data_IF_141833955695
#
_entry.id   IF_141833955695
#
_cell.length_a   1.000
_cell.length_b   1.000
_cell.length_c   1.000
_cell.angle_alpha   90.00
_cell.angle_beta   90.00
_cell.angle_gamma   90.00
#
_symmetry.space_group_name_H-M   'P 1'
#
loop_
_entity.id
_entity.type
_entity.pdbx_description
1 polymer ?
#
# COMPACT_ATOMS: atom_id res chain seq x y z
N UNK A 1 18.16 5.81 9.41
CA UNK A 1 17.47 6.69 8.57
C UNK A 1 16.37 6.06 7.91
N UNK A 2 15.00 6.33 8.13
CA UNK A 2 13.99 6.09 7.52
C UNK A 2 13.91 6.62 6.15
N UNK A 3 14.22 6.20 4.76
CA UNK A 3 13.92 6.73 3.60
C UNK A 3 12.81 6.58 3.28
N UNK A 4 11.79 7.32 3.26
CA UNK A 4 10.54 6.70 2.84
C UNK A 4 10.56 7.46 1.27
N UNK A 5 10.91 6.67 0.11
CA UNK A 5 10.85 7.11 -1.09
C UNK A 5 9.31 8.07 -1.17
N UNK A 6 9.43 9.33 -1.01
CA UNK A 6 8.49 10.16 -1.31
C UNK A 6 8.44 10.50 -2.80
N UNK A 7 8.13 10.12 -3.56
CA UNK A 7 7.86 10.21 -5.02
C UNK A 7 6.94 11.68 -4.90
N UNK A 8 7.25 12.54 -5.27
CA UNK A 8 7.17 13.76 -5.65
C UNK A 8 6.48 14.32 -6.93
N UNK A 9 4.95 13.93 -7.14
CA UNK A 9 4.71 14.62 -8.41
C UNK A 9 4.14 15.70 -8.59
N UNK A 10 4.43 16.36 -9.71
CA UNK A 10 4.00 17.84 -9.95
C UNK A 10 2.61 17.67 -9.79
N UNK A 11 2.02 19.11 -9.49
CA UNK A 11 1.22 19.41 -9.78
C UNK A 11 0.24 19.65 -11.13
N UNK A 12 -1.26 18.67 -11.56
CA UNK A 12 -1.36 18.68 -12.66
C UNK A 12 -2.60 19.21 -13.10
N UNK A 13 -3.25 19.89 -13.50
CA UNK A 13 -3.58 20.77 -13.95
C UNK A 13 -4.75 20.51 -15.54
N UNK A 14 -5.96 19.57 -15.76
CA UNK A 14 -6.26 18.95 -16.46
C UNK A 14 -7.71 19.93 -17.28
N UNK A 15 -7.76 20.22 -18.54
CA UNK A 15 -8.83 21.06 -18.72
C UNK A 15 -8.59 20.49 -20.15
N UNK A 16 -9.98 21.06 -20.58
CA UNK A 16 -10.62 20.89 -22.12
C UNK A 16 -9.78 20.04 -23.28
N UNK A 17 -8.60 21.29 -22.92
CA UNK A 17 -7.50 21.46 -24.21
C UNK A 17 -6.49 20.43 -24.01
N UNK A 18 -5.85 20.11 -22.55
CA UNK A 18 -4.83 19.35 -21.86
C UNK A 18 -4.95 17.93 -22.81
N UNK A 19 -6.10 17.65 -23.23
CA UNK A 19 -5.77 16.06 -24.21
C UNK A 19 -5.05 16.44 -25.34
N UNK A 20 -5.61 17.21 -26.27
CA UNK A 20 -4.73 17.47 -27.05
C UNK A 20 -3.01 18.23 -27.33
N UNK A 21 -3.05 19.00 -26.22
CA UNK A 21 -1.74 19.32 -26.17
C UNK A 21 -0.80 17.74 -25.26
N UNK A 22 -1.30 17.43 -25.11
CA UNK A 22 -0.49 16.10 -24.43
C UNK A 22 -0.43 15.34 -25.38
N UNK A 23 -1.53 14.56 -26.56
CA UNK A 23 -1.32 13.82 -27.22
C UNK A 23 -0.53 14.61 -28.69
N UNK A 24 -0.02 15.95 -28.58
CA UNK A 24 1.03 16.68 -29.86
C UNK A 24 2.03 16.49 -29.12
N UNK A 25 2.18 16.68 -27.86
CA UNK A 25 3.23 16.54 -27.14
C UNK A 25 4.46 15.05 -26.88
N UNK A 26 3.30 14.10 -27.20
CA UNK A 26 3.62 12.55 -27.33
C UNK A 26 4.00 12.44 -28.61
N UNK A 27 3.63 12.60 -29.73
CA UNK A 27 3.98 12.62 -31.19
C UNK A 27 4.93 13.82 -31.34
N UNK A 28 5.25 14.71 -30.91
CA UNK A 28 6.81 15.67 -31.00
C UNK A 28 7.99 14.92 -30.26
N UNK A 29 7.90 14.28 -29.60
CA UNK A 29 8.72 13.62 -28.66
C UNK A 29 9.07 12.08 -29.57
N UNK A 30 8.18 11.53 -29.71
CA UNK A 30 8.39 10.53 -30.46
C UNK A 30 8.97 10.77 -31.88
N UNK A 31 8.51 11.69 -32.57
CA UNK A 31 9.18 12.19 -33.83
C UNK A 31 10.61 12.70 -33.84
N UNK A 32 10.77 13.43 -33.07
CA UNK A 32 12.61 14.24 -32.47
C UNK A 32 13.19 13.60 -31.70
N UNK A 33 13.97 12.57 -32.07
CA UNK A 33 15.14 11.43 -31.44
C UNK A 33 15.53 12.72 -30.44
N UNK A 34 16.08 13.60 -30.91
CA UNK A 34 16.71 14.55 -29.65
C UNK A 34 15.93 15.35 -28.68
N UNK A 35 14.32 15.04 -28.52
CA UNK A 35 13.77 15.77 -27.35
C UNK A 35 14.00 14.49 -26.42
N UNK A 36 14.27 15.02 -25.35
CA UNK A 36 14.01 14.36 -24.04
C UNK A 36 12.73 13.72 -23.83
N UNK A 37 12.46 12.69 -23.13
CA UNK A 37 11.22 11.69 -23.49
C UNK A 37 10.33 11.74 -22.11
N UNK A 38 10.54 13.17 -21.61
CA UNK A 38 9.99 13.68 -20.07
C UNK A 38 8.22 13.50 -20.03
N UNK A 39 7.71 13.92 -21.36
CA UNK A 39 6.17 13.82 -21.30
C UNK A 39 5.55 12.38 -21.50
N UNK A 40 6.20 11.66 -22.57
CA UNK A 40 6.05 10.04 -22.78
C UNK A 40 6.19 9.46 -21.13
N UNK A 41 7.20 9.76 -20.40
CA UNK A 41 7.40 8.87 -19.37
C UNK A 41 6.33 9.32 -18.57
N UNK A 42 6.02 10.98 -18.51
CA UNK A 42 4.93 11.20 -17.11
C UNK A 42 4.23 10.47 -17.97
N UNK A 43 3.36 10.44 -18.86
CA UNK A 43 1.76 10.36 -19.62
C UNK A 43 1.89 8.74 -19.16
N UNK A 44 2.97 7.79 -19.33
CA UNK A 44 3.30 6.48 -19.20
C UNK A 44 2.63 6.14 -17.53
N UNK A 45 3.75 7.04 -16.84
CA UNK A 45 3.46 7.25 -15.23
C UNK A 45 1.82 7.53 -14.44
N UNK A 46 1.42 8.35 -15.35
CA UNK A 46 0.43 8.89 -14.99
C UNK A 46 -0.70 7.36 -15.15
N UNK A 47 -0.68 7.01 -16.38
CA UNK A 47 -1.56 6.12 -16.97
C UNK A 47 -1.87 4.81 -16.23
N UNK A 48 -0.50 4.63 -15.43
CA UNK A 48 -0.40 3.42 -14.61
C UNK A 48 -0.99 3.82 -13.22
N UNK A 49 -0.90 5.44 -12.58
CA UNK A 49 -1.47 4.96 -11.45
C UNK A 49 -2.81 5.73 -11.81
N UNK A 50 -3.71 6.12 -12.62
CA UNK A 50 -5.45 6.30 -13.05
C UNK A 50 -6.07 5.25 -13.68
N UNK A 51 -5.85 4.46 -12.95
CA UNK A 51 -6.62 3.38 -13.53
C UNK A 51 -8.23 3.54 -13.25
N UNK A 52 -8.80 3.61 -12.39
CA UNK A 52 -9.92 3.80 -11.86
C UNK A 52 -10.53 5.38 -11.41
N UNK A 53 -11.63 6.11 -11.75
CA UNK A 53 -12.00 6.91 -10.79
C UNK A 53 -12.05 7.16 -9.08
N UNK A 54 -11.40 6.10 -8.45
CA UNK A 54 -11.42 5.88 -7.10
C UNK A 54 -9.97 6.58 -7.69
N UNK A 55 -8.95 6.51 -7.90
CA UNK A 55 -7.46 6.83 -7.93
C UNK A 55 -7.50 8.02 -8.82
N UNK A 56 -8.36 8.90 -9.30
CA UNK A 56 -8.10 10.27 -9.72
C UNK A 56 -8.34 11.00 -8.32
N UNK A 57 -10.02 10.36 -7.76
CA UNK A 57 -10.43 11.33 -6.15
C UNK A 57 -9.35 11.28 -5.05
N UNK A 58 -7.88 9.98 -5.46
CA UNK A 58 -7.11 10.21 -4.33
C UNK A 58 -6.28 10.91 -4.67
N UNK A 59 -5.49 11.31 -5.79
CA UNK A 59 -5.12 11.95 -6.61
C UNK A 59 -5.27 13.71 -6.25
N UNK A 60 -6.63 13.91 -6.37
CA UNK A 60 -7.19 15.07 -6.39
C UNK A 60 -7.36 15.37 -4.77
N UNK A 61 -7.60 14.70 -3.63
CA UNK A 61 -7.16 15.07 -2.62
C UNK A 61 -5.57 14.93 -2.22
N UNK A 62 -4.99 14.40 -2.85
CA UNK A 62 -3.59 14.95 -2.02
C UNK A 62 -3.07 15.83 -3.30
N UNK A 63 -3.57 16.54 -3.70
CA UNK A 63 -3.42 18.09 -4.54
C UNK A 63 -2.64 17.90 -5.77
N UNK A 64 -2.31 16.44 -6.09
CA UNK A 64 -1.69 16.09 -7.54
C UNK A 64 -2.63 16.71 -8.60
N UNK A 65 -4.05 16.15 -8.73
CA UNK A 65 -4.95 16.93 -9.91
C UNK A 65 -5.24 18.39 -9.16
N UNK A 66 -5.38 19.02 -9.38
CA UNK A 66 -5.99 20.72 -9.17
C UNK A 66 -6.54 21.35 -9.98
N UNK A 67 -8.00 21.39 -9.50
CA UNK A 67 -9.07 22.18 -10.46
C UNK A 67 -8.71 21.86 -11.60
N UNK A 68 -9.07 20.52 -11.59
CA UNK A 68 -9.80 20.00 -13.15
C UNK A 68 -11.04 20.43 -13.55
N UNK A 69 -11.14 20.70 -14.51
CA UNK A 69 -12.96 21.20 -15.36
C UNK A 69 -13.41 19.66 -15.54
N UNK A 70 -12.61 18.71 -16.11
CA UNK A 70 -12.71 17.25 -16.88
C UNK A 70 -13.08 16.27 -15.55
N UNK A 71 -14.21 15.53 -15.97
CA UNK A 71 -14.51 14.43 -15.22
C UNK A 71 -13.76 13.10 -15.19
N UNK A 72 -13.75 12.70 -13.73
CA UNK A 72 -13.04 11.46 -13.13
C UNK A 72 -12.50 10.49 -14.44
N UNK A 73 -14.21 10.23 -14.89
CA UNK A 73 -13.98 9.00 -16.35
C UNK A 73 -12.85 9.86 -17.32
N UNK A 74 -12.76 10.65 -17.81
CA UNK A 74 -12.80 11.42 -18.67
C UNK A 74 -11.19 11.97 -18.64
N UNK A 75 -10.49 12.09 -17.45
CA UNK A 75 -9.30 12.11 -16.88
C UNK A 75 -8.24 10.98 -17.13
N UNK A 76 -9.05 9.59 -16.75
CA UNK A 76 -9.18 8.37 -16.80
C UNK A 76 -8.65 7.99 -18.22
N UNK A 77 -9.86 8.14 -19.28
CA UNK A 77 -9.55 8.17 -20.29
C UNK A 77 -8.84 8.81 -21.22
N UNK A 78 -8.43 9.45 -21.18
CA UNK A 78 -7.00 10.68 -21.15
C UNK A 78 -5.61 9.88 -21.00
N UNK A 79 -5.41 9.55 -20.35
CA UNK A 79 -4.41 9.03 -19.77
C UNK A 79 -4.01 7.38 -20.31
N UNK A 80 -5.10 6.83 -20.12
CA UNK A 80 -5.71 5.00 -21.22
C UNK A 80 -5.29 5.27 -22.11
N UNK A 81 -5.79 6.60 -23.16
CA UNK A 81 -5.54 7.20 -24.79
C UNK A 81 -4.25 7.05 -25.23
N UNK A 82 -3.37 7.81 -24.26
CA UNK A 82 -1.95 7.94 -24.65
C UNK A 82 -1.07 7.10 -23.96
N UNK A 83 -1.77 6.32 -23.11
CA UNK A 83 -0.78 4.92 -22.39
C UNK A 83 -0.87 4.25 -23.96
N UNK A 84 -1.66 3.63 -24.80
CA UNK A 84 -1.81 3.12 -26.05
C UNK A 84 -1.25 3.78 -26.79
N UNK A 85 -1.20 4.98 -27.28
CA UNK A 85 -0.53 5.79 -28.37
C UNK A 85 1.34 5.14 -27.83
N UNK A 86 1.48 5.82 -26.88
CA UNK A 86 3.17 5.09 -26.28
C UNK A 86 3.36 3.66 -26.02
N UNK A 87 2.41 2.99 -25.88
CA UNK A 87 2.82 1.38 -26.18
C UNK A 87 3.44 0.83 -27.37
N UNK A 88 3.86 1.35 -27.97
CA UNK A 88 4.49 1.24 -29.38
C UNK A 88 6.23 1.68 -29.40
N UNK A 89 6.05 2.53 -28.39
CA UNK A 89 7.37 3.18 -28.16
C UNK A 89 8.09 2.36 -27.07
N UNK A 90 9.64 2.72 -27.12
CA UNK A 90 10.38 2.03 -26.08
C UNK A 90 10.16 3.19 -24.83
N UNK A 91 10.07 2.48 -23.55
CA UNK A 91 10.39 3.40 -22.64
C UNK A 91 11.37 4.15 -22.19
N UNK A 92 11.50 5.54 -21.60
CA UNK A 92 12.41 5.67 -21.31
C UNK A 92 13.83 5.04 -20.20
N UNK A 93 14.93 5.22 -20.29
CA UNK A 93 15.65 4.39 -19.33
C UNK A 93 15.46 4.71 -17.70
N UNK A 94 15.57 6.14 -17.76
CA UNK A 94 15.35 6.98 -16.54
C UNK A 94 13.76 6.81 -15.94
N UNK A 95 12.89 6.08 -16.81
CA UNK A 95 11.44 6.01 -15.80
C UNK A 95 11.82 4.42 -15.75
N UNK A 96 12.07 3.47 -16.15
CA UNK A 96 12.66 2.20 -15.60
C UNK A 96 13.53 1.90 -14.60
N UNK A 97 14.64 2.80 -14.60
CA UNK A 97 15.39 3.07 -13.45
C UNK A 97 14.60 3.38 -12.09
N UNK A 98 13.04 4.31 -12.31
CA UNK A 98 12.39 4.92 -11.72
C UNK A 98 11.28 4.08 -10.77
N UNK A 99 10.41 3.18 -11.72
CA UNK A 99 10.08 2.17 -11.76
C UNK A 99 10.86 1.05 -10.86
N UNK A 100 11.92 0.52 -11.38
CA UNK A 100 12.61 -0.74 -10.29
C UNK A 100 13.09 0.33 -9.00
N UNK A 101 13.21 1.38 -8.75
CA UNK A 101 13.91 2.22 -7.43
C UNK A 101 12.70 1.82 -6.69
N UNK A 102 10.96 2.41 -6.93
CA UNK A 102 10.30 2.40 -6.83
C UNK A 102 9.61 1.18 -6.26
N UNK A 103 9.78 -0.43 -6.96
CA UNK A 103 9.28 -1.37 -6.56
C UNK A 103 10.01 -2.15 -5.31
N UNK A 104 12.07 -1.72 -5.60
CA UNK A 104 12.53 -2.22 -4.85
C UNK A 104 12.31 -1.80 -3.11
N UNK A 105 11.77 -0.06 -3.64
CA UNK A 105 11.91 0.55 -2.34
C UNK A 105 10.55 -0.01 -1.40
N UNK A 106 9.36 -0.41 -2.27
CA UNK A 106 7.68 -1.20 -1.62
C UNK A 106 8.14 -2.41 -1.23
N UNK A 107 9.09 -3.41 -2.06
CA UNK A 107 9.49 -4.53 -1.57
C UNK A 107 10.28 -4.47 -0.33
N UNK A 108 10.93 -3.62 -0.05
CA UNK A 108 12.01 -3.62 0.56
C UNK A 108 10.63 -2.95 2.11
N UNK A 109 9.64 -1.90 1.96
CA UNK A 109 8.96 -1.68 3.10
C UNK A 109 8.00 -2.49 3.22
N UNK A 110 7.55 -3.21 2.30
CA UNK A 110 6.55 -4.56 2.29
C UNK A 110 6.87 -5.67 2.82
N UNK A 111 8.76 -5.41 2.90
CA UNK A 111 9.00 -7.55 3.62
C UNK A 111 9.59 -6.47 5.04
N UNK A 112 10.01 -5.05 5.26
CA UNK A 112 9.87 -4.83 6.52
C UNK A 112 8.59 -4.94 7.24
N UNK A 113 7.69 -4.31 6.71
CA UNK A 113 6.44 -4.96 7.28
C UNK A 113 5.72 -5.79 7.63
N UNK A 114 5.99 -6.63 6.66
CA UNK A 114 5.48 -8.52 6.51
C UNK A 114 6.61 -8.98 7.58
N UNK A 115 7.47 -8.56 7.59
CA UNK A 115 8.56 -8.97 9.10
C UNK A 115 8.35 -8.85 10.15
N UNK A 116 8.04 -7.58 10.59
CA UNK A 116 7.21 -6.84 11.20
C UNK A 116 5.77 -7.50 11.80
N UNK A 117 5.51 -7.54 11.05
CA UNK A 117 3.41 -8.06 10.90
C UNK A 117 3.41 -9.31 11.29
N UNK A 118 4.26 -10.37 10.93
CA UNK A 118 4.01 -11.95 10.43
C UNK A 118 4.75 -11.84 12.15
N UNK A 119 5.22 -11.09 12.42
CA UNK A 119 5.84 -11.47 13.66
C UNK A 119 5.17 -10.42 14.61
N UNK A 120 4.08 -9.61 14.22
CA UNK A 120 3.23 -9.47 14.91
C UNK A 120 1.90 -10.21 15.03
N UNK A 121 1.72 -11.47 15.75
CA UNK A 121 0.26 -11.74 16.46
C UNK A 121 -0.62 -12.56 15.95
N UNK A 122 -1.67 -13.17 16.33
CA UNK A 122 -2.65 -13.27 16.95
C UNK A 122 -3.30 -14.48 17.86
N UNK A 123 -2.89 -15.02 16.44
CA UNK A 123 -4.18 -16.31 17.31
C UNK A 123 -3.00 -17.23 18.26
N UNK A 124 -1.64 -17.81 17.90
CA UNK A 124 -1.02 -18.58 18.56
C UNK A 124 -0.99 -18.20 20.50
N UNK A 125 -0.50 -16.92 20.41
CA UNK A 125 -0.26 -16.34 21.86
C UNK A 125 -1.31 -15.95 22.47
N UNK A 126 -2.52 -15.81 21.95
CA UNK A 126 -3.75 -15.47 23.00
C UNK A 126 -3.99 -17.40 23.30
N UNK A 127 -3.76 -17.94 22.25
CA UNK A 127 -4.41 -19.69 22.89
C UNK A 127 -3.05 -20.22 23.81
N UNK A 128 -2.31 -19.78 23.83
CA UNK A 128 -1.04 -19.97 24.73
C UNK A 128 -1.23 -19.48 25.92
N UNK A 129 -1.76 -18.51 26.21
CA UNK A 129 -1.81 -18.03 27.46
C UNK A 129 -2.94 -18.06 27.99
N UNK A 130 -4.18 -18.72 27.43
CA UNK A 130 -5.45 -19.45 27.87
C UNK A 130 -4.80 -19.96 28.70
N UNK A 131 -4.63 -21.87 27.23
CA UNK A 131 -3.78 -22.56 28.11
C UNK A 131 -3.35 -22.70 29.68
N UNK A 132 -1.93 -22.06 29.39
CA UNK A 132 -1.14 -21.58 30.98
C UNK A 132 -2.38 -21.14 31.90
N UNK A 133 -3.26 -20.28 31.87
CA UNK A 133 -4.05 -19.56 32.71
C UNK A 133 -5.19 -20.72 33.02
N UNK A 134 -5.54 -21.55 32.55
CA UNK A 134 -6.54 -22.75 32.90
C UNK A 134 -5.53 -23.68 33.45
N UNK A 135 -4.72 -24.01 33.38
CA UNK A 135 -3.76 -25.22 33.82
C UNK A 135 -3.24 -24.75 35.57
N UNK A 136 -3.03 -23.68 35.87
CA UNK A 136 -2.99 -22.85 37.05
C UNK A 136 -3.62 -23.00 37.59
N UNK A 137 -5.23 -22.31 37.28
CA UNK A 137 -6.47 -22.50 37.84
C UNK A 137 -6.83 -24.03 38.34
N UNK A 138 -6.17 -24.80 37.64
CA UNK A 138 -6.83 -26.14 37.77
C UNK A 138 -5.64 -26.56 39.04
N UNK A 139 -4.56 -26.34 38.80
CA UNK A 139 -3.76 -26.85 39.67
C UNK A 139 -4.16 -26.06 41.34
N UNK A 140 -4.82 -25.05 41.34
CA UNK A 140 -4.78 -24.42 42.45
C UNK A 140 -5.91 -24.78 42.95
N UNK A 141 -7.11 -25.25 42.79
CA UNK A 141 -8.31 -25.93 43.16
C UNK A 141 -8.26 -27.21 43.31
N UNK A 142 -7.44 -27.93 42.71
CA UNK A 142 -6.46 -28.85 43.10
C UNK A 142 -6.28 -29.08 45.00
N UNK A 143 -5.11 -28.58 45.06
CA UNK A 143 -4.54 -28.09 46.20
C UNK A 143 -5.71 -27.66 47.14
N UNK A 144 -6.65 -26.96 47.03
CA UNK A 144 -7.81 -26.41 47.72
C UNK A 144 -8.48 -26.96 48.17
N UNK A 145 -8.78 -28.15 47.06
CA UNK A 145 -10.01 -29.51 47.34
C UNK A 145 -9.23 -30.35 48.40
N UNK A 146 -7.66 -30.34 48.24
CA UNK A 146 -7.10 -31.22 49.44
C UNK A 146 -7.09 -30.78 50.58
N UNK A 147 -6.99 -29.97 50.87
CA UNK A 147 -6.89 -29.28 52.24
C UNK A 147 -8.29 -28.81 52.52
N UNK A 148 -9.51 -28.63 51.67
CA UNK A 148 -10.61 -28.52 52.32
C UNK A 148 -10.88 -30.30 53.03
N UNK A 149 -10.53 -31.31 51.76
CA UNK A 149 -11.35 -32.53 52.47
C UNK A 149 -10.39 -33.01 53.77
N UNK A 150 -9.52 -32.77 53.51
CA UNK A 150 -8.29 -32.96 54.86
C UNK A 150 -8.70 -32.24 56.13
N UNK A 151 -9.00 -31.29 56.25
CA UNK A 151 -9.96 -30.61 57.03
C UNK A 151 -11.34 -30.62 57.51
N UNK A 152 -11.74 -31.18 56.67
CA UNK A 152 -13.12 -31.59 56.96
C UNK A 152 -12.96 -33.16 57.54
N UNK A 153 -12.22 -34.27 57.32
CA UNK A 153 -11.77 -35.65 57.83
C UNK A 153 -10.87 -35.33 59.38
N UNK A 154 -10.28 -33.87 59.66
CA UNK A 154 -9.81 -33.28 60.75
C UNK A 154 -10.73 -33.51 61.75
N UNK A 155 -11.70 -32.27 61.49
CA UNK A 155 -12.51 -32.04 62.04
C UNK A 155 -13.59 -33.16 62.70
N UNK A 156 -13.82 -33.56 61.52
CA UNK A 156 -14.64 -35.33 62.10
C UNK A 156 -13.66 -35.94 63.37
N UNK A 157 -12.82 -35.77 62.65
CA UNK A 157 -11.82 -37.27 63.71
C UNK A 157 -11.72 -36.57 65.19
N UNK A 158 -11.76 -34.82 65.71
CA UNK A 158 -11.79 -34.10 66.67
C UNK A 158 -13.03 -34.17 67.30
N UNK A 159 -14.16 -34.74 67.11
CA UNK A 159 -15.44 -34.87 67.49
C UNK A 159 -15.70 -35.90 68.58
#
# INVERSE_FOLDING_TARGET
>A
MKVCGVVKIPTLHILDYSSTIFHNLVAFEKQYKGSGRCVVAYSACMAHLLQSKEDVKLLRKSGILANTNVNDIDAVNLFASLSEEIGGSLMPDDLHALYSQVTKHHRQWRSRWYGETTLQYCPNLWITISVIGALLLFLLTAVQTVYSVLSYYASLKNK
#
